data_IF_985867731094
#
_entry.id   IF_985867731094
#
_cell.length_a   1.000
_cell.length_b   1.000
_cell.length_c   1.000
_cell.angle_alpha   90.00
_cell.angle_beta   90.00
_cell.angle_gamma   90.00
#
_symmetry.space_group_name_H-M   'P 1'
#
loop_
_entity.id
_entity.type
_entity.pdbx_description
1 polymer ?
#
# COMPACT_ATOMS: atom_id res chain seq x y z
N UNK A 1 -20.32 -20.24 3.45
CA UNK A 1 -19.08 -20.51 3.86
C UNK A 1 -18.82 -21.94 3.57
N UNK A 2 -17.86 -22.15 2.87
CA UNK A 2 -17.30 -23.88 2.69
C UNK A 2 -16.51 -23.93 2.83
N UNK A 3 -15.90 -24.97 3.80
CA UNK A 3 -13.99 -24.85 4.08
C UNK A 3 -14.51 -25.91 5.49
N UNK A 4 -13.63 -25.86 5.80
CA UNK A 4 -12.91 -26.68 7.33
C UNK A 4 -13.86 -26.03 8.58
N UNK A 5 -14.01 -26.52 9.33
CA UNK A 5 -14.72 -26.56 10.64
C UNK A 5 -13.91 -26.86 11.89
N UNK A 6 -13.42 -26.30 13.13
CA UNK A 6 -13.01 -26.56 14.30
C UNK A 6 -13.66 -25.68 15.41
N UNK A 7 -14.60 -26.62 16.53
CA UNK A 7 -14.84 -26.12 17.49
C UNK A 7 -15.96 -25.86 17.23
N UNK A 8 -16.69 -25.42 16.38
CA UNK A 8 -17.74 -24.27 15.49
C UNK A 8 -17.43 -23.46 15.18
N UNK A 9 -15.86 -23.41 14.45
CA UNK A 9 -15.71 -21.80 13.87
C UNK A 9 -15.07 -22.28 12.56
N UNK A 10 -14.68 -21.58 11.75
CA UNK A 10 -14.24 -21.29 10.07
C UNK A 10 -13.04 -22.12 10.95
N UNK A 11 -12.22 -23.17 10.17
CA UNK A 11 -10.66 -23.22 10.50
C UNK A 11 -9.98 -23.64 8.96
N UNK A 12 -8.91 -23.73 8.78
CA UNK A 12 -7.95 -24.37 7.82
C UNK A 12 -8.73 -23.73 6.33
N UNK A 13 -8.77 -24.69 5.47
CA UNK A 13 -8.90 -23.72 4.08
C UNK A 13 -10.73 -23.94 4.16
N UNK A 14 -10.68 -22.87 3.29
CA UNK A 14 -12.19 -22.28 3.21
C UNK A 14 -12.51 -21.08 2.51
N UNK A 15 -13.60 -21.33 1.52
CA UNK A 15 -14.42 -20.24 0.83
C UNK A 15 -15.45 -19.11 1.25
N UNK A 16 -15.42 -18.38 1.43
CA UNK A 16 -16.83 -17.22 2.02
C UNK A 16 -17.16 -16.16 0.58
N UNK A 17 -18.28 -16.41 0.16
CA UNK A 17 -19.04 -15.73 -0.49
C UNK A 17 -20.45 -14.87 0.37
N UNK A 18 -20.20 -13.72 -0.31
CA UNK A 18 -21.22 -12.70 0.40
C UNK A 18 -22.05 -12.65 -0.53
N UNK A 19 -23.22 -12.23 -0.01
CA UNK A 19 -24.29 -12.13 -1.20
C UNK A 19 -24.35 -10.73 -2.34
N UNK A 20 -23.82 -9.62 -1.64
CA UNK A 20 -23.11 -8.61 -2.40
C UNK A 20 -22.03 -8.82 -3.79
N UNK A 21 -21.24 -10.02 -3.59
CA UNK A 21 -20.42 -11.09 -4.47
C UNK A 21 -18.95 -10.67 -3.98
N UNK A 22 -18.65 -10.26 -2.70
CA UNK A 22 -17.42 -10.37 -2.37
C UNK A 22 -16.71 -11.65 -2.10
N UNK A 23 -15.96 -12.19 -2.20
CA UNK A 23 -15.27 -13.37 -1.56
C UNK A 23 -14.00 -13.96 -0.93
N UNK A 24 -13.80 -14.50 -0.32
CA UNK A 24 -12.42 -14.48 0.45
C UNK A 24 -12.23 -15.77 0.23
N UNK A 25 -11.21 -16.54 -0.35
CA UNK A 25 -10.60 -17.97 -0.69
C UNK A 25 -9.29 -17.67 -0.06
N UNK A 26 -8.86 -18.51 0.95
CA UNK A 26 -7.90 -18.96 2.02
C UNK A 26 -7.54 -19.74 3.13
N UNK A 27 -6.80 -19.29 3.78
CA UNK A 27 -6.78 -19.88 5.44
C UNK A 27 -7.89 -18.99 6.38
N UNK A 28 -8.14 -20.15 7.48
CA UNK A 28 -9.19 -19.50 8.54
C UNK A 28 -8.20 -19.68 9.86
N UNK A 29 -8.28 -19.19 10.95
CA UNK A 29 -8.40 -19.55 12.27
C UNK A 29 -9.26 -18.72 13.03
N UNK A 30 -9.39 -19.75 14.18
CA UNK A 30 -10.76 -19.05 15.12
C UNK A 30 -11.78 -18.35 14.34
N UNK A 31 -12.38 -18.39 13.47
CA UNK A 31 -13.32 -17.81 12.62
C UNK A 31 -12.82 -16.59 11.57
N UNK A 32 -11.58 -15.98 11.29
CA UNK A 32 -11.27 -15.23 10.38
C UNK A 32 -10.38 -15.63 9.65
N UNK A 33 -10.30 -14.69 8.29
CA UNK A 33 -9.33 -14.58 7.68
C UNK A 33 -7.85 -14.50 8.17
N UNK A 34 -6.82 -15.95 8.04
CA UNK A 34 -5.87 -15.80 8.34
C UNK A 34 -4.58 -16.46 7.62
N UNK A 35 -3.19 -16.25 7.69
CA UNK A 35 -2.53 -17.30 6.68
C UNK A 35 -2.58 -16.53 5.86
N UNK A 36 -2.52 -17.20 4.38
CA UNK A 36 -1.97 -16.78 3.05
C UNK A 36 -3.95 -16.71 1.95
N UNK A 37 -4.89 -16.02 1.44
CA UNK A 37 -6.00 -15.86 1.02
C UNK A 37 -5.97 -15.09 -0.06
N UNK A 38 -7.07 -14.95 -0.98
CA UNK A 38 -7.39 -13.96 -1.73
C UNK A 38 -8.58 -13.40 -1.91
N UNK A 39 -8.51 -12.32 -1.37
CA UNK A 39 -9.99 -11.02 -1.25
C UNK A 39 -10.28 -10.56 -2.52
N UNK A 40 -11.11 -10.96 -2.86
CA UNK A 40 -12.09 -9.84 -4.61
C UNK A 40 -13.19 -9.30 -3.55
N UNK A 41 -13.06 -8.05 -3.88
CA UNK A 41 -14.63 -7.02 -3.90
C UNK A 41 -15.56 -7.21 -5.02
N UNK A 42 -16.64 -6.62 -4.92
CA UNK A 42 -17.54 -7.33 -5.62
C UNK A 42 -17.20 -6.18 -7.15
N UNK A 43 -16.62 -5.21 -7.04
CA UNK A 43 -16.21 -3.95 -8.26
C UNK A 43 -14.99 -5.12 -8.78
N UNK A 44 -14.69 -5.96 -8.39
CA UNK A 44 -13.52 -6.89 -8.87
C UNK A 44 -12.21 -6.26 -8.24
N UNK A 45 -11.94 -5.74 -7.71
CA UNK A 45 -11.05 -5.44 -6.99
C UNK A 45 -10.07 -5.99 -6.38
N UNK A 46 -9.13 -6.61 -5.93
CA UNK A 46 -8.54 -8.12 -5.54
C UNK A 46 -7.56 -7.58 -5.24
N UNK A 47 -7.42 -8.37 -3.86
CA UNK A 47 -5.73 -8.46 -2.56
C UNK A 47 -5.28 -10.12 -2.91
N UNK A 48 -4.25 -10.56 -3.22
CA UNK A 48 -3.80 -11.27 -2.73
C UNK A 48 -2.39 -12.02 -1.75
N UNK A 49 -2.65 -12.50 -0.66
CA UNK A 49 -1.26 -12.16 0.48
C UNK A 49 -1.60 -13.17 1.34
N UNK A 50 -0.85 -11.96 2.68
CA UNK A 50 -1.39 -12.71 4.07
C UNK A 50 -2.39 -12.08 4.61
N UNK A 51 -2.98 -12.72 5.58
CA UNK A 51 -3.88 -12.36 6.65
C UNK A 51 -3.78 -12.16 7.99
N UNK A 52 -3.82 -11.69 8.63
CA UNK A 52 -3.63 -11.79 10.07
C UNK A 52 -4.50 -11.04 11.19
N UNK A 53 -5.66 -12.19 11.39
CA UNK A 53 -7.06 -11.62 12.53
C UNK A 53 -8.24 -10.95 11.80
N UNK A 54 -7.95 -11.09 9.97
CA UNK A 54 -9.46 -10.83 9.35
C UNK A 54 -8.75 -9.61 8.81
N UNK A 55 -7.92 -9.36 8.64
CA UNK A 55 -7.27 -7.97 7.87
C UNK A 55 -5.70 -8.48 6.89
N UNK A 56 -5.66 -7.68 5.85
CA UNK A 56 -4.40 -7.98 5.09
C UNK A 56 -3.26 -7.32 5.66
N UNK A 57 -2.26 -7.91 6.06
CA UNK A 57 -1.36 -8.37 6.92
C UNK A 57 0.44 -9.02 6.32
N UNK A 58 1.20 -8.17 6.29
CA UNK A 58 2.55 -8.90 5.89
C UNK A 58 2.86 -8.62 4.12
N UNK A 59 2.99 -9.37 3.26
CA UNK A 59 3.54 -9.13 2.02
C UNK A 59 1.69 -9.31 1.25
N UNK A 60 1.70 -8.61 0.41
CA UNK A 60 0.91 -8.71 -0.94
C UNK A 60 0.43 -8.09 -2.15
N UNK A 61 -0.06 -8.57 -2.62
CA UNK A 61 -0.91 -7.90 -3.88
C UNK A 61 -1.79 -7.06 -4.41
N UNK A 62 -2.43 -6.06 -4.45
CA UNK A 62 -3.13 -5.56 -4.54
C UNK A 62 -3.77 -5.28 -6.08
N UNK A 63 -4.92 -5.39 -6.50
CA UNK A 63 -4.94 -4.91 -8.30
C UNK A 63 -6.21 -4.32 -7.91
N UNK A 64 -6.23 -3.51 -8.64
CA UNK A 64 -7.81 -2.42 -9.40
C UNK A 64 -8.45 -2.71 -10.80
N UNK A 65 -9.34 -3.07 -10.95
CA UNK A 65 -10.29 -2.74 -12.34
C UNK A 65 -9.90 -1.90 -13.16
N UNK A 66 -9.22 -0.58 -12.60
CA UNK A 66 -8.70 0.37 -13.53
C UNK A 66 -7.20 0.09 -13.61
N UNK A 67 -6.67 -1.06 -13.77
CA UNK A 67 -5.22 -1.52 -14.04
C UNK A 67 -4.02 -1.19 -13.38
N UNK A 68 -4.35 -0.25 -11.55
CA UNK A 68 -3.32 -0.35 -11.20
C UNK A 68 -3.25 -1.38 -10.25
N UNK A 69 -1.69 -1.62 -9.64
CA UNK A 69 -1.51 -2.67 -8.72
C UNK A 69 -0.60 -1.87 -7.95
N UNK A 70 -0.38 -2.66 -6.84
CA UNK A 70 0.44 -2.35 -5.47
C UNK A 70 0.72 -3.94 -5.19
N UNK A 71 2.38 -3.99 -5.14
CA UNK A 71 2.86 -5.42 -4.37
C UNK A 71 3.85 -4.31 -3.35
N UNK A 72 3.97 -5.26 -2.30
CA UNK A 72 4.40 -4.73 -0.85
C UNK A 72 3.59 -5.27 0.36
N UNK A 73 4.13 -4.39 1.25
CA UNK A 73 4.02 -4.64 2.84
C UNK A 73 2.61 -4.01 3.35
N UNK A 74 1.87 -4.90 3.94
CA UNK A 74 0.34 -4.54 4.63
C UNK A 74 0.47 -4.89 6.10
N UNK A 75 -0.11 -3.85 6.92
CA UNK A 75 -0.46 -3.52 8.31
C UNK A 75 -1.93 -2.91 8.62
N UNK A 76 -2.84 -3.86 9.39
CA UNK A 76 -4.03 -4.27 9.44
C UNK A 76 -4.81 -3.05 8.39
N UNK A 77 -4.85 -3.50 7.06
CA UNK A 77 -5.39 -3.11 5.93
C UNK A 77 -5.14 -2.17 5.01
N UNK A 78 -3.99 -1.39 5.71
CA UNK A 78 -3.36 -0.38 4.82
C UNK A 78 -1.78 -0.89 4.59
N UNK A 79 -1.21 -0.37 3.46
CA UNK A 79 -0.57 -0.22 2.34
C UNK A 79 0.46 0.23 3.71
N UNK A 80 1.51 -0.24 3.87
CA UNK A 80 2.72 -0.14 5.04
C UNK A 80 4.16 -0.63 4.71
N UNK A 81 4.93 0.42 4.89
CA UNK A 81 6.56 -0.30 5.08
C UNK A 81 6.50 -0.05 3.32
N UNK A 82 7.58 -0.95 3.21
CA UNK A 82 8.09 -0.96 1.51
C UNK A 82 7.15 -1.87 0.24
N UNK A 83 7.06 -1.11 -0.73
CA UNK A 83 6.05 -1.60 -1.67
C UNK A 83 6.56 -0.88 -3.54
N UNK A 84 5.80 -1.63 -4.01
CA UNK A 84 5.63 -0.93 -5.82
C UNK A 84 4.52 -0.71 -5.78
N UNK A 85 3.80 0.91 -6.03
CA UNK A 85 3.19 1.17 -7.04
C UNK A 85 2.44 1.09 -8.82
N UNK A 86 2.44 0.35 -9.51
CA UNK A 86 2.08 0.92 -10.73
C UNK A 86 0.72 1.16 -11.68
N UNK A 87 1.03 2.05 -12.52
CA UNK A 87 -0.28 2.53 -13.22
C UNK A 87 -0.17 1.86 -14.50
N UNK A 88 -1.25 1.99 -15.03
CA UNK A 88 -1.40 1.19 -16.67
C UNK A 88 -0.86 2.34 -17.62
N UNK A 89 -0.72 3.95 -17.12
CA UNK A 89 0.03 4.67 -18.37
C UNK A 89 1.17 4.49 -18.02
N UNK A 90 1.77 3.69 -17.46
CA UNK A 90 3.35 3.50 -17.38
C UNK A 90 4.16 4.44 -16.02
N UNK A 91 3.31 4.97 -14.99
CA UNK A 91 3.71 4.96 -14.06
C UNK A 91 4.03 4.51 -12.76
N UNK A 92 5.08 4.54 -12.11
CA UNK A 92 5.64 4.09 -11.17
C UNK A 92 6.58 4.47 -10.01
N UNK A 93 5.94 3.72 -8.51
CA UNK A 93 6.81 4.25 -7.25
C UNK A 93 6.82 2.84 -6.65
N UNK A 94 8.15 3.55 -6.54
CA UNK A 94 9.12 2.14 -5.26
C UNK A 94 9.25 3.34 -4.13
N UNK A 95 8.92 2.27 -2.97
CA UNK A 95 9.64 3.43 -2.15
C UNK A 95 8.57 2.67 -0.82
N UNK A 96 8.30 3.90 0.32
CA UNK A 96 7.90 3.62 1.51
C UNK A 96 6.51 4.14 1.59
N UNK A 97 5.71 3.70 2.43
CA UNK A 97 4.21 3.92 2.47
C UNK A 97 4.06 4.08 3.68
N UNK A 98 2.87 5.08 4.30
CA UNK A 98 2.15 5.08 5.56
C UNK A 98 1.00 5.26 5.58
N UNK A 99 0.32 4.29 5.99
CA UNK A 99 -1.31 4.52 5.96
C UNK A 99 -2.02 4.41 4.64
N UNK A 100 -1.77 3.65 3.46
CA UNK A 100 -1.49 3.76 1.84
C UNK A 100 -1.33 4.98 1.40
N UNK A 101 -0.46 6.02 1.70
CA UNK A 101 0.25 7.04 1.59
C UNK A 101 1.79 6.49 0.90
N UNK A 102 2.22 7.61 0.02
CA UNK A 102 4.00 7.49 -0.28
C UNK A 102 4.15 8.43 0.87
N UNK A 103 5.15 7.82 1.74
CA UNK A 103 5.62 9.04 2.64
C UNK A 103 7.35 8.01 2.94
N UNK A 104 8.42 8.79 3.40
CA UNK A 104 9.69 8.56 3.39
C UNK A 104 9.95 8.50 1.95
N UNK A 105 11.43 7.47 2.18
CA UNK A 105 12.35 7.17 0.84
C UNK A 105 11.57 6.55 -0.30
N UNK A 106 12.15 6.64 -1.44
CA UNK A 106 11.13 6.40 -3.14
C UNK A 106 11.03 7.25 -3.76
N UNK A 107 11.01 6.49 -5.24
CA UNK A 107 11.33 6.69 -6.57
C UNK A 107 10.23 6.64 -7.24
N UNK A 108 9.69 7.70 -7.73
CA UNK A 108 8.31 7.80 -8.85
C UNK A 108 9.42 8.09 -10.16
N UNK A 109 8.89 7.11 -11.47
CA UNK A 109 9.23 7.13 -12.51
C UNK A 109 7.62 7.51 -13.34
N UNK A 110 8.16 8.13 -14.29
CA UNK A 110 7.13 8.67 -15.27
C UNK A 110 7.12 7.70 -16.55
N UNK A 111 6.02 8.11 -17.28
CA UNK A 111 5.84 7.37 -18.64
C UNK A 111 7.21 7.85 -19.74
N UNK A 112 7.76 9.33 -19.88
CA UNK A 112 8.68 10.16 -20.18
C UNK A 112 10.10 9.73 -19.98
N UNK A 113 9.91 8.97 -18.94
CA UNK A 113 11.44 8.08 -18.11
C UNK A 113 11.73 9.16 -17.26
N UNK A 114 10.92 10.07 -17.12
CA UNK A 114 11.96 11.34 -15.54
C UNK A 114 11.47 10.33 -14.44
N UNK A 115 12.58 10.40 -13.68
CA UNK A 115 13.02 10.06 -11.80
C UNK A 115 12.41 11.07 -11.21
N UNK A 116 11.92 11.01 -10.04
CA UNK A 116 11.49 11.70 -9.02
C UNK A 116 11.83 10.85 -7.77
N UNK A 117 13.34 11.00 -7.21
CA UNK A 117 14.32 9.85 -5.80
C UNK A 117 14.18 10.55 -5.26
N UNK A 118 13.55 10.83 -3.51
CA UNK A 118 14.24 11.37 -2.46
C UNK A 118 12.85 11.19 -1.67
N UNK A 119 12.52 12.03 -0.57
CA UNK A 119 11.42 11.76 0.15
C UNK A 119 10.30 12.41 -0.26
N UNK A 120 8.85 11.59 -0.01
CA UNK A 120 8.08 11.78 -0.06
C UNK A 120 6.90 12.35 1.29
N UNK A 121 6.50 13.20 1.39
CA UNK A 121 5.28 13.55 2.35
C UNK A 121 3.85 13.32 2.16
N UNK A 122 3.20 12.44 2.56
CA UNK A 122 1.85 12.13 2.17
C UNK A 122 1.66 12.34 0.58
N UNK A 123 2.09 11.27 -0.21
CA UNK A 123 2.41 11.61 -1.60
C UNK A 123 2.46 12.39 -2.09
N UNK A 124 2.95 13.37 -1.89
CA UNK A 124 3.74 14.79 -2.13
C UNK A 124 5.69 14.79 -2.19
N UNK A 125 5.97 15.05 -3.52
CA UNK A 125 7.50 14.25 -3.35
C UNK A 125 7.86 16.16 -2.91
N UNK A 126 8.77 15.98 -2.04
CA UNK A 126 9.27 17.44 -0.55
C UNK A 126 9.80 18.49 -1.42
N UNK A 127 10.86 18.06 -2.37
CA UNK A 127 10.98 19.10 -3.37
C UNK A 127 10.09 20.51 -3.79
N UNK A 128 9.23 19.43 -4.32
CA UNK A 128 7.69 20.11 -5.04
C UNK A 128 6.83 20.82 -3.57
N UNK A 129 6.99 20.49 -2.77
CA UNK A 129 6.57 21.31 -1.39
C UNK A 129 7.02 22.35 -1.18
N UNK A 130 8.29 22.59 -1.14
CA UNK A 130 8.96 23.56 -0.96
C UNK A 130 8.70 24.69 -2.19
N UNK A 131 8.90 24.27 -3.32
CA UNK A 131 8.50 25.05 -4.71
C UNK A 131 7.01 25.60 -4.35
N UNK A 132 6.30 24.95 -4.54
CA UNK A 132 4.90 25.26 -3.76
C UNK A 132 4.38 26.05 -3.05
N UNK A 133 5.72 26.26 -1.77
CA UNK A 133 5.70 27.18 -1.19
C UNK A 133 5.68 29.06 -1.45
N UNK A 134 6.14 28.74 -2.99
CA UNK A 134 6.76 30.01 -3.44
C UNK A 134 8.62 30.11 -3.42
N UNK A 135 9.34 28.86 -2.89
CA UNK A 135 10.40 29.25 -2.46
C UNK A 135 11.81 28.42 -4.32
N UNK A 136 12.23 29.23 -4.62
CA UNK A 136 12.90 28.98 -5.63
C UNK A 136 14.20 28.04 -5.99
N UNK A 137 13.34 26.44 -6.51
CA UNK A 137 14.61 25.93 -6.41
C UNK A 137 16.12 25.99 -6.85
N UNK A 138 17.02 25.31 -5.72
CA UNK A 138 18.06 25.64 -5.86
C UNK A 138 19.04 26.48 -5.26
N UNK A 139 17.72 27.71 -4.20
CA UNK A 139 17.66 28.24 -3.56
C UNK A 139 18.28 28.00 -2.16
N UNK A 140 18.91 28.69 -1.39
CA UNK A 140 19.37 28.37 0.01
C UNK A 140 18.40 27.97 0.78
N UNK A 141 17.10 29.17 0.78
CA UNK A 141 15.58 28.82 1.58
C UNK A 141 14.75 27.51 1.17
N UNK A 142 14.94 27.60 -0.31
CA UNK A 142 14.35 25.76 -0.85
C UNK A 142 15.33 24.82 0.07
N UNK A 143 16.84 24.75 0.35
CA UNK A 143 17.62 23.94 0.47
C UNK A 143 16.84 23.18 2.18
N UNK A 144 17.10 24.75 2.92
CA UNK A 144 16.63 24.62 4.42
C UNK A 144 14.95 24.01 4.25
N UNK A 145 13.91 24.36 3.49
CA UNK A 145 12.83 23.60 3.72
C UNK A 145 13.07 22.41 3.59
N UNK A 146 13.83 21.39 2.49
CA UNK A 146 13.52 20.49 2.28
C UNK A 146 14.25 19.47 3.20
N UNK A 147 15.59 20.03 3.71
CA UNK A 147 15.72 19.62 4.84
C UNK A 147 14.85 19.08 6.17
N UNK A 148 13.93 20.81 6.16
CA UNK A 148 13.58 20.30 7.77
C UNK A 148 11.92 19.68 7.35
N UNK A 149 11.93 19.61 6.13
CA UNK A 149 10.48 18.68 6.00
C UNK A 149 11.45 17.03 6.00
N UNK A 150 12.14 16.93 5.63
CA UNK A 150 13.24 15.44 5.18
C UNK A 150 13.34 14.93 6.87
N UNK A 151 13.36 15.98 7.99
CA UNK A 151 13.77 15.43 9.29
C UNK A 151 12.56 15.08 10.32
N UNK A 152 11.52 16.26 9.23
CA UNK A 152 9.95 16.05 10.05
C UNK A 152 9.32 14.21 9.25
N UNK A 153 9.42 14.15 8.34
CA UNK A 153 9.41 12.69 7.90
C UNK A 153 10.46 11.72 8.47
N UNK A 154 11.92 11.55 8.57
CA UNK A 154 12.88 10.71 9.15
C UNK A 154 12.06 10.37 10.94
N UNK A 155 11.63 11.56 11.59
CA UNK A 155 11.15 11.42 12.72
C UNK A 155 9.57 10.80 13.28
N UNK A 156 8.85 10.56 12.21
CA UNK A 156 7.98 9.92 12.32
C UNK A 156 8.07 8.45 12.65
N UNK A 157 9.08 7.82 11.91
CA UNK A 157 9.63 6.55 11.73
C UNK A 157 9.92 5.90 13.08
N UNK A 158 10.01 6.66 14.22
CA UNK A 158 10.03 6.42 15.17
C UNK A 158 9.07 6.07 16.47
#
# INVERSE_FOLDING_TARGET
YVGEWKDDERHGQGTNTSPDGQKYVGEYKDGKAHGQGTYTWADGEKYVGEFNDGKSHGQGTQTWPNGQKYVGEYKDDDRQGRGTQTWPDGRKYVGEFNVGKFHGQGTATFPDGDKWSGYYMNDEYVPNICSNMGLTQGSPEHGQCVLKLMDSVMSEED
#
